data_IF_288126235629
#
_entry.id   IF_288126235629
#
_cell.length_a   1.000
_cell.length_b   1.000
_cell.length_c   1.000
_cell.angle_alpha   90.00
_cell.angle_beta   90.00
_cell.angle_gamma   90.00
#
_symmetry.space_group_name_H-M   'P 1'
#
loop_
_entity.id
_entity.type
_entity.pdbx_description
1 polymer ?
#
# COMPACT_ATOMS: atom_id res chain seq x y z
N UNK A 1 8.12 20.86 -1.32
CA UNK A 1 8.43 19.58 -2.52
C UNK A 1 7.23 19.36 -2.88
N UNK A 2 7.49 18.50 -4.01
CA UNK A 2 6.29 17.43 -5.10
C UNK A 2 7.21 16.43 -4.79
N UNK A 3 6.27 15.21 -4.31
CA UNK A 3 6.41 13.66 -3.87
C UNK A 3 5.57 12.88 -5.05
N UNK A 4 5.96 12.40 -5.54
CA UNK A 4 5.26 11.58 -6.74
C UNK A 4 5.48 10.43 -6.54
N UNK A 5 4.27 9.26 -6.54
CA UNK A 5 4.81 8.06 -6.15
C UNK A 5 3.79 6.64 -6.55
N UNK A 6 3.59 5.57 -6.82
CA UNK A 6 2.37 4.61 -7.40
C UNK A 6 2.62 3.44 -5.70
N UNK A 7 1.33 2.98 -5.43
CA UNK A 7 1.11 2.11 -5.36
C UNK A 7 1.51 1.19 -5.38
N UNK A 8 2.03 0.60 -6.46
CA UNK A 8 2.89 -0.55 -6.75
C UNK A 8 4.27 -0.39 -7.05
N UNK A 9 4.94 0.56 -6.21
CA UNK A 9 6.33 1.17 -6.85
C UNK A 9 7.09 0.62 -5.41
N UNK A 10 8.05 0.15 -5.88
CA UNK A 10 9.09 -0.73 -4.17
C UNK A 10 9.37 0.72 -3.16
N UNK A 11 9.14 2.12 -3.97
CA UNK A 11 9.87 2.90 -3.06
C UNK A 11 8.54 3.32 -2.43
N UNK A 12 7.65 3.38 -2.51
CA UNK A 12 6.09 4.00 -1.92
C UNK A 12 6.13 3.83 -0.36
N UNK A 13 6.75 2.93 0.26
CA UNK A 13 7.03 3.07 1.88
C UNK A 13 8.01 4.03 2.00
N UNK A 14 8.88 4.44 1.37
CA UNK A 14 10.04 5.71 1.55
C UNK A 14 9.63 6.92 1.41
N UNK A 15 8.60 6.63 0.68
CA UNK A 15 8.00 8.17 -0.34
C UNK A 15 6.43 8.22 1.26
N UNK A 16 5.86 7.69 1.57
CA UNK A 16 4.79 7.75 2.66
C UNK A 16 5.27 8.14 4.20
N UNK A 17 6.83 7.37 4.31
CA UNK A 17 8.03 8.14 5.69
C UNK A 17 8.13 9.30 5.25
N UNK A 18 8.39 9.81 4.09
CA UNK A 18 9.45 11.11 3.51
C UNK A 18 7.33 12.20 4.29
N UNK A 19 6.79 11.94 3.02
CA UNK A 19 5.42 12.68 3.69
C UNK A 19 4.99 12.76 4.98
N UNK A 20 5.41 11.96 6.02
CA UNK A 20 5.32 12.12 7.32
C UNK A 20 6.40 12.85 8.01
N UNK A 21 7.67 13.57 7.63
CA UNK A 21 8.34 14.34 8.22
C UNK A 21 7.66 15.43 7.41
N UNK A 22 7.46 16.18 5.90
CA UNK A 22 7.07 17.07 5.49
C UNK A 22 6.09 17.86 5.85
N UNK A 23 4.53 16.30 6.38
CA UNK A 23 3.45 16.87 6.39
C UNK A 23 3.55 17.59 8.17
N UNK A 24 4.72 17.75 8.98
CA UNK A 24 4.93 18.85 10.06
C UNK A 24 5.33 20.10 10.04
N UNK A 25 6.26 19.90 8.53
CA UNK A 25 7.47 21.26 8.07
C UNK A 25 5.97 22.19 7.86
N UNK A 26 6.77 23.58 8.59
CA UNK A 26 6.28 25.00 8.51
C UNK A 26 6.28 25.52 6.92
N UNK A 27 7.56 24.89 6.28
CA UNK A 27 6.94 24.78 4.90
C UNK A 27 5.87 25.28 4.05
N UNK A 28 5.73 25.63 3.38
CA UNK A 28 4.25 25.70 2.28
C UNK A 28 4.46 25.15 1.42
N UNK A 29 3.59 24.35 0.59
CA UNK A 29 3.80 23.83 -0.55
C UNK A 29 4.31 22.65 -1.05
N UNK A 30 4.44 22.02 0.17
CA UNK A 30 4.56 20.38 0.16
C UNK A 30 3.15 19.33 -0.57
N UNK A 31 3.16 18.07 -1.18
CA UNK A 31 2.85 18.02 -2.09
C UNK A 31 2.59 16.18 -2.34
N UNK A 32 1.82 15.65 -2.16
CA UNK A 32 2.06 14.09 -2.30
C UNK A 32 1.02 13.69 -3.89
N UNK A 33 1.43 12.46 -4.56
CA UNK A 33 0.72 12.51 -5.37
C UNK A 33 1.00 10.87 -5.71
N UNK A 34 0.18 10.44 -5.15
CA UNK A 34 -0.11 8.56 -5.04
C UNK A 34 -0.51 8.07 -6.26
N UNK A 35 -0.63 7.17 -7.34
CA UNK A 35 -1.61 6.85 -8.40
C UNK A 35 -1.13 5.10 -8.38
N UNK A 36 -2.05 4.64 -9.32
CA UNK A 36 -2.23 3.23 -9.05
C UNK A 36 -0.64 2.58 -10.21
N UNK A 37 0.17 3.17 -9.78
CA UNK A 37 1.36 2.80 -10.98
C UNK A 37 2.57 2.17 -10.01
N UNK A 38 3.23 1.28 -11.28
CA UNK A 38 4.59 0.66 -10.65
C UNK A 38 5.66 1.90 -10.79
N UNK A 39 6.70 1.53 -10.45
CA UNK A 39 8.29 2.41 -10.52
C UNK A 39 8.06 3.52 -11.71
N UNK A 40 7.67 2.92 -13.17
CA UNK A 40 7.15 3.95 -14.36
C UNK A 40 6.65 4.87 -14.41
N UNK A 41 6.10 5.12 -12.77
CA UNK A 41 5.33 6.56 -12.39
C UNK A 41 3.76 6.32 -13.72
N UNK A 42 3.38 7.18 -14.16
CA UNK A 42 2.43 7.30 -14.97
C UNK A 42 2.42 7.11 -16.87
N UNK A 43 2.99 6.30 -16.70
CA UNK A 43 2.84 5.31 -18.16
C UNK A 43 1.87 4.40 -18.07
N UNK A 44 1.42 3.76 -17.05
CA UNK A 44 0.78 2.50 -17.10
C UNK A 44 -1.03 2.74 -16.77
N UNK A 45 -1.44 1.63 -17.19
CA UNK A 45 -3.01 1.74 -16.95
C UNK A 45 -2.82 0.14 -16.26
N UNK A 46 -2.24 -0.02 -16.13
CA UNK A 46 -2.47 -1.56 -15.63
C UNK A 46 -0.97 -1.58 -14.86
N UNK A 47 -1.43 -3.15 -13.76
CA UNK A 47 -0.45 -2.97 -12.67
C UNK A 47 -0.15 -4.96 -13.01
N UNK A 48 0.17 -5.70 -13.75
CA UNK A 48 0.27 -7.17 -14.41
C UNK A 48 -1.29 -7.51 -14.54
N UNK A 49 -2.09 -7.91 -13.59
CA UNK A 49 -3.45 -8.63 -14.43
C UNK A 49 -4.44 -7.52 -13.60
N UNK A 50 -3.82 -6.33 -12.90
CA UNK A 50 -4.84 -5.40 -12.87
C UNK A 50 -4.88 -4.28 -13.59
N UNK A 51 -6.16 -3.98 -14.11
CA UNK A 51 -6.68 -2.58 -15.22
C UNK A 51 -7.77 -1.69 -14.24
N UNK A 52 -6.60 -1.12 -14.28
CA UNK A 52 -7.08 0.72 -13.44
C UNK A 52 -8.25 1.40 -14.48
N UNK A 53 -7.89 1.25 -15.58
CA UNK A 53 -9.19 2.42 -16.12
C UNK A 53 -7.79 3.07 -17.35
N UNK A 54 -8.80 4.21 -17.92
CA UNK A 54 -8.18 5.14 -18.93
C UNK A 54 -7.64 6.27 -17.92
N UNK A 55 -8.48 6.44 -16.47
CA UNK A 55 -8.20 7.72 -15.74
C UNK A 55 -6.89 7.15 -14.96
N UNK A 56 -6.65 6.34 -15.09
CA UNK A 56 -5.16 5.78 -14.35
C UNK A 56 -3.65 6.82 -14.67
N UNK A 57 -3.84 7.03 -15.80
CA UNK A 57 -2.98 7.67 -16.59
C UNK A 57 -3.66 9.38 -16.11
N UNK A 58 -2.77 10.39 -15.74
CA UNK A 58 -3.09 11.76 -15.84
C UNK A 58 -2.05 12.42 -16.30
N UNK A 59 -2.99 12.31 -17.65
CA UNK A 59 -2.69 13.43 -18.70
C UNK A 59 -2.01 14.67 -18.73
N UNK A 60 -2.25 14.99 -17.51
CA UNK A 60 -1.83 16.35 -17.02
C UNK A 60 -0.43 16.91 -16.27
N UNK A 61 -0.01 15.63 -16.35
CA UNK A 61 1.31 14.63 -15.06
C UNK A 61 2.42 16.24 -15.51
N UNK A 62 2.59 16.10 -16.35
CA UNK A 62 3.73 16.91 -16.42
C UNK A 62 3.62 18.48 -16.33
N UNK A 63 1.97 19.12 -17.13
CA UNK A 63 1.75 20.06 -16.47
C UNK A 63 1.48 20.25 -15.24
N UNK A 64 1.63 19.39 -14.55
CA UNK A 64 1.52 19.63 -13.07
C UNK A 64 2.40 19.64 -12.17
N UNK A 65 3.88 18.77 -12.83
CA UNK A 65 4.96 19.30 -12.34
C UNK A 65 5.31 20.52 -12.69
N UNK A 66 5.09 20.92 -13.87
CA UNK A 66 5.59 22.29 -14.66
C UNK A 66 4.91 23.28 -13.70
N UNK A 67 3.53 23.20 -13.88
CA UNK A 67 3.28 24.66 -12.14
C UNK A 67 3.19 25.19 -11.24
N UNK A 68 3.68 23.19 -10.69
CA UNK A 68 4.22 23.88 -9.09
C UNK A 68 5.84 24.20 -9.16
N UNK A 69 6.48 24.05 -10.11
CA UNK A 69 8.18 24.69 -10.08
C UNK A 69 7.99 26.06 -10.46
N UNK A 70 6.74 26.64 -11.44
CA UNK A 70 6.64 27.72 -12.42
C UNK A 70 6.10 28.62 -10.78
N UNK A 71 5.23 28.25 -10.19
CA UNK A 71 4.47 28.41 -8.67
C UNK A 71 6.32 29.15 -7.58
N UNK A 72 6.63 27.62 -7.12
CA UNK A 72 7.42 27.59 -6.27
C UNK A 72 8.98 28.29 -6.34
N UNK A 73 9.70 28.40 -7.60
CA UNK A 73 10.79 28.83 -8.13
C UNK A 73 10.49 29.86 -8.82
N UNK A 74 9.64 30.08 -9.87
CA UNK A 74 9.52 31.46 -10.35
C UNK A 74 8.73 32.32 -10.10
N UNK A 75 7.76 32.34 -8.89
CA UNK A 75 7.17 33.36 -8.42
C UNK A 75 5.42 33.62 -8.82
N UNK A 76 5.39 32.54 -10.11
CA UNK A 76 3.96 32.56 -11.18
C UNK A 76 3.05 32.39 -10.13
N UNK A 77 2.06 33.28 -10.21
CA UNK A 77 0.56 33.26 -9.21
C UNK A 77 -0.34 32.46 -10.00
N UNK A 78 -0.30 31.24 -9.92
CA UNK A 78 -1.28 30.15 -11.07
C UNK A 78 -2.38 29.57 -10.38
N UNK A 79 -2.26 29.67 -9.10
CA UNK A 79 -3.38 29.34 -7.51
C UNK A 79 -2.62 27.64 -7.39
N UNK A 80 -1.41 27.22 -7.82
CA UNK A 80 -0.31 26.32 -7.16
C UNK A 80 -0.91 26.33 -5.75
N UNK A 81 -0.66 27.42 -4.53
CA UNK A 81 -0.49 27.18 -3.38
C UNK A 81 -1.96 27.02 -2.70
N UNK A 82 -3.00 27.40 -3.34
CA UNK A 82 -4.56 26.54 -3.28
C UNK A 82 -5.24 24.98 -3.30
N UNK A 83 -4.01 24.52 -4.05
CA UNK A 83 -4.27 22.85 -4.28
C UNK A 83 -4.44 22.08 -2.80
N UNK A 84 -5.51 21.30 -3.32
CA UNK A 84 -5.16 20.16 -1.97
C UNK A 84 -3.38 19.34 -2.17
N UNK A 85 -3.15 19.10 -0.82
CA UNK A 85 -2.08 18.63 -0.64
C UNK A 85 -1.87 17.14 -0.96
N UNK A 86 -2.58 16.53 -0.60
CA UNK A 86 -2.45 14.94 -1.32
C UNK A 86 -3.76 14.74 -3.10
N UNK A 87 -2.98 14.89 -3.25
CA UNK A 87 -3.82 13.75 -4.76
C UNK A 87 -3.54 12.11 -5.04
N UNK A 88 -4.87 10.88 -4.69
CA UNK A 88 -4.39 9.88 -4.88
C UNK A 88 -5.61 8.78 -5.68
N UNK A 89 -5.05 8.00 -5.92
CA UNK A 89 -5.94 6.89 -6.46
C UNK A 89 -6.23 6.21 -5.92
N UNK A 90 -7.79 5.60 -6.16
CA UNK A 90 -8.34 4.80 -5.19
C UNK A 90 -9.21 3.39 -6.01
N UNK A 91 -7.67 2.06 -5.68
CA UNK A 91 -7.68 1.01 -6.65
C UNK A 91 -9.30 0.39 -6.31
N UNK A 92 -9.61 -0.01 -6.82
CA UNK A 92 -11.32 -0.54 -7.03
C UNK A 92 -12.01 -0.15 -7.79
N UNK A 93 -12.54 1.56 -6.91
CA UNK A 93 -13.07 2.55 -7.06
C UNK A 93 -12.58 2.99 -8.73
N UNK A 94 -11.79 2.91 -8.90
CA UNK A 94 -10.44 3.97 -10.03
C UNK A 94 -10.91 5.28 -9.97
N UNK A 95 -10.88 5.89 -9.01
CA UNK A 95 -11.01 7.17 -9.15
C UNK A 95 -9.76 7.74 -8.14
N UNK A 96 -9.76 9.11 -8.72
CA UNK A 96 -8.88 10.11 -8.15
C UNK A 96 -9.33 10.64 -7.33
N UNK A 97 -8.99 10.77 -5.81
CA UNK A 97 -9.68 11.45 -4.64
C UNK A 97 -8.60 12.64 -4.30
N UNK A 98 -8.69 13.94 -3.88
CA UNK A 98 -7.61 14.77 -2.98
C UNK A 98 -8.32 14.52 -2.07
N UNK A 99 -7.37 15.61 -1.20
CA UNK A 99 -7.09 15.88 0.50
C UNK A 99 -6.42 16.88 0.72
N UNK A 100 -6.84 17.82 2.05
CA UNK A 100 -6.10 18.37 2.51
C UNK A 100 -4.88 18.10 3.15
N UNK A 101 -4.57 16.84 3.32
CA UNK A 101 -3.53 16.14 3.69
C UNK A 101 -3.75 14.69 3.26
N UNK A 102 -2.62 13.78 3.44
CA UNK A 102 -2.16 12.55 3.26
C UNK A 102 -1.89 11.95 5.09
N UNK A 103 -2.88 11.32 5.64
CA UNK A 103 -3.89 10.32 5.39
C UNK A 103 -5.24 11.40 5.07
N UNK A 104 -6.36 11.11 4.27
CA UNK A 104 -7.55 11.67 4.50
C UNK A 104 -8.23 11.72 6.17
N UNK A 105 -8.91 13.42 5.99
CA UNK A 105 -9.51 13.34 7.43
C UNK A 105 -10.42 12.58 7.87
N UNK A 106 -11.44 11.71 6.72
CA UNK A 106 -12.57 11.09 6.97
C UNK A 106 -12.07 9.47 7.38
N UNK A 107 -10.51 9.00 6.99
CA UNK A 107 -10.11 7.75 7.53
C UNK A 107 -9.87 7.62 9.15
N UNK A 108 -9.90 6.49 9.31
CA UNK A 108 -10.51 6.03 10.79
C UNK A 108 -9.16 4.94 11.11
N UNK A 109 -8.53 4.96 11.81
CA UNK A 109 -7.43 3.86 12.57
C UNK A 109 -8.43 2.84 12.92
N UNK A 110 -8.56 1.32 12.23
CA UNK A 110 -9.56 0.38 12.87
C UNK A 110 -8.28 -0.59 13.22
N UNK A 111 -8.37 -1.03 14.62
CA UNK A 111 -7.60 -2.19 14.85
C UNK A 111 -8.22 -3.62 14.26
N UNK A 112 -7.47 -4.28 13.33
CA UNK A 112 -7.87 -5.78 12.82
C UNK A 112 -6.80 -6.99 14.13
N UNK A 113 -7.40 -7.72 14.49
CA UNK A 113 -6.86 -8.77 15.08
C UNK A 113 -6.60 -10.14 14.55
N UNK A 114 -5.39 -10.67 14.42
CA UNK A 114 -5.50 -12.18 13.57
C UNK A 114 -6.08 -13.35 14.98
N UNK A 115 -6.73 -14.00 14.45
CA UNK A 115 -7.15 -15.04 15.40
C UNK A 115 -7.22 -16.61 14.52
N UNK A 116 -6.97 -17.81 14.95
CA UNK A 116 -7.26 -18.76 14.81
C UNK A 116 -7.26 -19.67 15.74
N UNK A 117 -7.66 -20.89 15.28
CA UNK A 117 -7.81 -22.23 16.45
C UNK A 117 -6.76 -22.90 16.10
N UNK A 118 -5.51 -22.43 15.56
CA UNK A 118 -3.82 -22.58 15.88
C UNK A 118 -3.66 -23.52 14.33
N UNK A 119 -4.56 -23.38 13.40
CA UNK A 119 -3.96 -23.91 11.79
C UNK A 119 -4.49 -22.76 10.64
N UNK A 120 -3.68 -21.22 11.01
CA UNK A 120 -3.87 -20.38 9.78
C UNK A 120 -3.22 -20.77 8.78
N UNK A 121 -2.72 -22.15 8.60
CA UNK A 121 -1.44 -22.31 7.68
C UNK A 121 -2.27 -22.64 5.99
N UNK A 122 -2.04 -22.04 5.16
CA UNK A 122 -3.07 -21.76 3.94
C UNK A 122 -3.71 -21.07 4.14
N UNK A 123 -4.38 -20.77 2.59
CA UNK A 123 -5.72 -19.94 2.59
C UNK A 123 -7.02 -21.15 2.55
N UNK A 124 -6.39 -22.62 3.25
CA UNK A 124 -7.54 -23.31 3.55
C UNK A 124 -7.23 -23.56 5.23
N UNK A 125 -6.64 -22.72 6.18
CA UNK A 125 -6.49 -22.88 7.15
C UNK A 125 -7.75 -22.31 7.84
N UNK A 126 -7.88 -22.04 8.99
CA UNK A 126 -8.56 -21.51 10.15
C UNK A 126 -8.20 -20.09 10.30
N UNK A 127 -7.72 -19.42 9.77
CA UNK A 127 -7.41 -18.12 10.22
C UNK A 127 -8.21 -17.09 9.95
N UNK A 128 -8.27 -16.34 10.88
CA UNK A 128 -9.41 -14.87 10.58
C UNK A 128 -9.21 -13.73 11.22
N UNK A 129 -9.65 -12.96 10.26
CA UNK A 129 -9.24 -11.28 10.92
C UNK A 129 -10.55 -11.16 11.78
N UNK A 130 -10.49 -10.22 13.02
CA UNK A 130 -11.29 -10.00 13.35
C UNK A 130 -11.74 -8.89 14.46
N UNK A 131 -12.59 -7.76 14.68
CA UNK A 131 -12.46 -7.01 15.02
C UNK A 131 -12.36 -6.39 16.97
N UNK A 132 -12.50 -7.65 17.63
CA UNK A 132 -12.31 -8.08 18.86
C UNK A 132 -10.67 -9.01 18.89
N UNK A 133 -9.94 -8.30 20.19
CA UNK A 133 -8.75 -9.23 20.52
C UNK A 133 -8.85 -10.60 20.26
N UNK A 134 -8.51 -11.71 20.37
CA UNK A 134 -8.34 -13.02 20.03
C UNK A 134 -8.21 -13.20 21.40
N UNK A 135 -8.54 -14.47 21.94
CA UNK A 135 -8.40 -15.08 23.06
C UNK A 135 -6.56 -15.63 23.06
N UNK A 136 -5.50 -15.92 24.27
CA UNK A 136 -4.32 -16.10 23.77
C UNK A 136 -4.26 -17.56 22.60
N UNK A 137 -3.59 -17.72 21.80
CA UNK A 137 -3.35 -18.53 20.62
C UNK A 137 -1.79 -18.40 20.08
N UNK A 138 -1.88 -19.21 19.00
CA UNK A 138 -0.47 -19.45 18.31
C UNK A 138 -0.52 -20.01 17.07
N UNK A 139 0.06 -19.20 15.83
CA UNK A 139 0.14 -20.52 14.58
C UNK A 139 1.24 -20.98 14.72
N UNK A 140 1.92 -21.35 13.93
CA UNK A 140 3.32 -21.78 13.55
C UNK A 140 3.14 -22.45 11.81
N UNK A 141 4.72 -22.05 11.66
CA UNK A 141 5.19 -22.60 10.76
C UNK A 141 6.55 -23.04 10.37
N UNK A 142 7.19 -23.93 8.93
CA UNK A 142 8.26 -24.13 8.86
C UNK A 142 8.63 -23.37 7.80
N UNK A 143 9.72 -22.46 7.95
CA UNK A 143 10.46 -21.66 6.95
C UNK A 143 11.44 -22.56 6.55
N UNK A 144 11.45 -22.44 5.16
CA UNK A 144 12.92 -23.22 4.75
C UNK A 144 13.47 -22.44 3.46
N UNK A 145 14.94 -22.23 4.01
CA UNK A 145 15.45 -20.99 3.09
C UNK A 145 15.72 -21.75 1.68
N UNK A 146 16.08 -22.97 1.25
CA UNK A 146 16.03 -23.23 -0.12
C UNK A 146 14.81 -23.34 -0.44
N UNK A 147 13.23 -22.81 0.25
CA UNK A 147 11.97 -22.67 -0.80
C UNK A 147 11.29 -21.61 -0.36
N UNK A 148 11.85 -20.21 -0.58
CA UNK A 148 11.35 -18.92 0.21
C UNK A 148 10.20 -18.70 -0.40
N UNK A 149 9.64 -18.28 0.75
CA UNK A 149 8.31 -17.56 0.11
C UNK A 149 8.27 -16.46 -0.82
N UNK A 150 8.31 -16.40 -2.04
CA UNK A 150 8.23 -15.32 -3.22
C UNK A 150 9.45 -15.85 -4.03
N UNK A 151 9.28 -16.86 -4.50
CA UNK A 151 10.53 -17.80 -5.85
C UNK A 151 10.17 -16.81 -7.08
N UNK A 152 10.94 -17.11 -7.59
CA UNK A 152 10.57 -17.04 -9.19
C UNK A 152 9.58 -16.51 -9.99
N UNK A 153 9.94 -15.50 -10.37
CA UNK A 153 8.05 -15.11 -11.31
C UNK A 153 7.43 -13.69 -10.08
N UNK A 154 7.60 -13.57 -9.35
CA UNK A 154 7.08 -12.79 -8.30
C UNK A 154 6.34 -11.49 -8.73
N UNK A 155 7.48 -10.76 -9.45
CA UNK A 155 7.72 -9.42 -10.14
C UNK A 155 8.01 -8.81 -9.53
N UNK A 156 9.24 -9.08 -8.70
CA UNK A 156 10.32 -8.23 -8.09
C UNK A 156 10.92 -7.69 -8.74
N UNK A 157 11.20 -8.53 -10.11
CA UNK A 157 11.50 -7.99 -11.46
C UNK A 157 11.22 -6.66 -12.11
N UNK A 158 11.66 -5.66 -11.74
CA UNK A 158 11.41 -4.11 -11.89
C UNK A 158 10.27 -3.57 -10.84
N UNK A 159 10.40 -4.36 -9.89
CA UNK A 159 9.34 -3.30 -8.46
C UNK A 159 8.05 -3.60 -8.66
N UNK A 160 7.54 -4.50 -9.85
CA UNK A 160 6.27 -4.79 -9.75
C UNK A 160 5.61 -5.94 -9.13
N UNK A 161 4.58 -5.23 -8.17
CA UNK A 161 3.55 -6.24 -7.50
C UNK A 161 2.38 -6.78 -7.72
N UNK A 162 2.23 -8.05 -8.38
CA UNK A 162 0.91 -8.40 -8.62
C UNK A 162 0.10 -8.96 -7.44
N UNK A 163 -1.04 -8.51 -7.06
CA UNK A 163 -1.63 -9.10 -6.01
C UNK A 163 -2.28 -10.39 -6.06
N UNK A 164 -2.41 -10.74 -7.69
CA UNK A 164 -2.90 -11.77 -8.07
C UNK A 164 -1.98 -13.29 -7.60
N UNK A 165 -0.88 -13.05 -8.06
CA UNK A 165 0.58 -14.13 -7.65
C UNK A 165 0.34 -14.50 -6.15
N UNK A 166 0.17 -13.80 -5.05
CA UNK A 166 -0.24 -14.13 -3.98
C UNK A 166 -1.17 -15.35 -3.47
N UNK A 167 -1.94 -15.70 -4.36
CA UNK A 167 -2.83 -16.65 -4.45
C UNK A 167 -2.16 -17.93 -4.23
N UNK A 168 -0.86 -17.94 -5.31
CA UNK A 168 0.09 -19.01 -5.55
C UNK A 168 1.07 -19.32 -3.83
N UNK A 169 1.14 -18.11 -3.02
CA UNK A 169 1.65 -18.25 -2.10
C UNK A 169 1.06 -18.71 -0.87
N UNK A 170 -0.56 -18.11 -0.92
CA UNK A 170 -1.44 -18.57 0.18
C UNK A 170 -2.37 -19.96 0.03
N UNK A 171 -1.61 -20.71 -0.49
CA UNK A 171 -2.08 -22.34 -0.90
C UNK A 171 -0.62 -22.91 0.00
N UNK A 172 0.29 -22.57 0.29
CA UNK A 172 1.56 -22.98 0.61
C UNK A 172 1.25 -23.36 2.13
N UNK A 173 1.55 -24.43 2.88
CA UNK A 173 1.76 -24.55 4.52
C UNK A 173 2.63 -23.88 5.23
N UNK A 174 3.53 -23.47 4.50
CA UNK A 174 4.51 -21.94 5.76
C UNK A 174 4.12 -20.52 5.55
N UNK A 175 2.68 -20.56 4.97
CA UNK A 175 2.14 -19.04 4.56
C UNK A 175 1.07 -19.46 5.46
N UNK A 176 1.11 -18.27 6.79
CA UNK A 176 -0.49 -18.15 7.28
C UNK A 176 -0.65 -17.16 6.89
N UNK A 177 -2.31 -17.30 6.57
CA UNK A 177 -3.21 -16.73 6.03
C UNK A 177 -4.28 -16.37 6.71
N UNK A 178 -4.68 -14.83 7.04
CA UNK A 178 -6.07 -14.72 7.93
C UNK A 178 -7.00 -13.71 7.05
N UNK A 179 -8.21 -14.09 6.77
CA UNK A 179 -8.94 -13.48 6.19
C UNK A 179 -10.23 -13.08 7.04
N UNK A 180 -11.12 -11.95 6.36
CA UNK A 180 -12.26 -11.59 6.89
C UNK A 180 -13.54 -12.55 6.57
N UNK A 181 -14.31 -12.70 6.78
CA UNK A 181 -15.66 -12.87 6.12
C UNK A 181 -15.92 -11.72 5.19
N UNK A 182 -16.98 -12.31 3.70
CA UNK A 182 -17.02 -11.46 2.78
C UNK A 182 -18.15 -10.41 3.44
N UNK A 183 -17.30 -9.12 3.12
CA UNK A 183 -17.70 -7.62 3.82
C UNK A 183 -19.23 -7.54 3.20
N UNK A 184 -19.88 -6.85 3.83
CA UNK A 184 -21.41 -6.63 3.60
C UNK A 184 -21.11 -5.50 2.63
N UNK A 185 -20.39 -4.69 2.85
CA UNK A 185 -19.99 -3.56 1.68
C UNK A 185 -18.45 -3.03 1.38
N UNK A 186 -18.27 -2.33 0.57
CA UNK A 186 -17.26 -1.85 0.45
C UNK A 186 -16.54 -0.95 0.89
N UNK A 187 -15.07 -1.16 1.41
CA UNK A 187 -14.36 -0.48 2.18
C UNK A 187 -12.96 0.01 1.43
N UNK A 188 -12.96 1.67 1.91
CA UNK A 188 -11.44 2.15 1.15
C UNK A 188 -10.67 1.87 1.94
N UNK A 189 -9.72 2.09 2.05
CA UNK A 189 -8.42 1.66 2.88
C UNK A 189 -7.28 3.07 2.23
N UNK A 190 -7.18 4.01 3.07
CA UNK A 190 -6.63 5.02 2.95
C UNK A 190 -5.57 5.47 3.70
N UNK A 191 -4.39 5.32 3.83
CA UNK A 191 -3.72 5.60 4.75
C UNK A 191 -2.31 4.29 5.68
N UNK A 192 -1.56 4.54 6.82
CA UNK A 192 -0.72 3.58 6.83
C UNK A 192 -1.29 1.86 7.51
N UNK A 193 -0.30 1.44 7.23
CA UNK A 193 -0.29 -0.01 7.73
C UNK A 193 0.46 -0.22 8.36
N UNK A 194 0.04 -1.06 9.43
CA UNK A 194 0.87 -1.51 10.53
C UNK A 194 0.38 -2.76 10.82
N UNK A 195 1.44 -3.60 11.20
CA UNK A 195 1.32 -5.50 11.95
C UNK A 195 1.90 -4.87 12.59
N UNK A 196 1.66 -5.26 14.00
CA UNK A 196 1.82 -5.64 15.65
C UNK A 196 2.05 -7.09 15.49
N UNK A 197 3.38 -7.96 15.50
CA UNK A 197 3.42 -8.78 15.75
C UNK A 197 4.17 -9.96 17.18
N UNK A 198 3.14 -10.59 17.58
CA UNK A 198 4.67 -11.33 18.59
C UNK A 198 4.84 -12.74 18.08
N UNK A 199 6.50 -12.93 17.83
CA UNK A 199 6.81 -14.00 17.02
C UNK A 199 8.20 -14.27 17.96
N UNK A 200 8.33 -15.29 17.40
CA UNK A 200 9.61 -16.08 17.81
C UNK A 200 9.65 -17.41 16.55
N UNK A 201 11.11 -17.28 16.84
CA UNK A 201 11.76 -18.20 16.22
C UNK A 201 12.78 -19.55 16.93
N UNK A 202 12.42 -20.57 16.07
CA UNK A 202 13.84 -21.86 16.51
C UNK A 202 15.06 -21.30 15.89
N UNK A 203 15.40 -20.65 14.58
CA UNK A 203 16.19 -19.98 14.27
C UNK A 203 17.13 -18.50 15.19
N UNK A 204 18.26 -18.90 14.92
CA UNK A 204 18.99 -17.48 15.33
C UNK A 204 18.74 -15.83 14.72
N UNK A 205 18.61 -16.15 13.62
CA UNK A 205 18.36 -14.57 12.64
C UNK A 205 17.09 -15.74 11.77
N UNK A 206 16.22 -14.63 11.14
CA UNK A 206 14.84 -14.81 10.52
C UNK A 206 14.32 -13.42 10.03
N UNK A 207 13.46 -13.67 8.72
CA UNK A 207 12.79 -12.66 8.63
C UNK A 207 11.17 -13.04 8.34
N UNK A 208 10.10 -12.07 9.13
CA UNK A 208 9.00 -12.27 8.57
C UNK A 208 8.98 -10.76 8.07
N UNK A 209 7.97 -11.56 6.78
CA UNK A 209 7.61 -10.92 5.45
C UNK A 209 6.03 -11.22 5.44
#
# INVERSE_FOLDING_TARGET
MLILSGWYDGDALGVQETWRFLSKSPVPGHRIVLGPWPHGLNAWRDSMDLAFGNNAVDYDFDTRIIRWFDHYLKGIENGEDKKPKATYYVNGENQWHTSEDWMPKEARLVNLYLDSDGHANSMNGDGRVTLTPAETGSDAYVYDPEFPCGGEGDGFDDGLVSPYKCNSRQIRSDVLVYDTPVLDQDIAIAGPLYAELYAASSAVDTHFI
#
